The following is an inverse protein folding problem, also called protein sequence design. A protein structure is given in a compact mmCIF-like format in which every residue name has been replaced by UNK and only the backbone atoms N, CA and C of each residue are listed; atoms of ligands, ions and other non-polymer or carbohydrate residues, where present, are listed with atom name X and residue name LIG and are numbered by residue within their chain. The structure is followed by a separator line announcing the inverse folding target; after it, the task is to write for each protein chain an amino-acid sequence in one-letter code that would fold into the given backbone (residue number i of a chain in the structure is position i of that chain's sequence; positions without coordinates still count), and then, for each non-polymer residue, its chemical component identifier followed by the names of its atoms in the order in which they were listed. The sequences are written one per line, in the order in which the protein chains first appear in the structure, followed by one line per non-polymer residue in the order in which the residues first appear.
data_IF_378974498822
#
_entry.id   IF_378974498822
#
_cell.length_a   1.000
_cell.length_b   1.000
_cell.length_c   1.000
_cell.angle_alpha   90.00
_cell.angle_beta   90.00
_cell.angle_gamma   90.00
#
_symmetry.space_group_name_H-M   'P 1'
#
loop_
_entity.id
_entity.type
_entity.pdbx_description
1 polymer ?
#
# COMPACT_ATOMS: atom_id res chain seq x y z
N UNK A 1 -12.20 -4.68 -14.48
CA UNK A 1 -12.61 -4.48 -12.80
C UNK A 1 -12.92 -2.67 -12.75
N UNK A 2 -13.75 -2.43 -12.27
CA UNK A 2 -14.48 -0.99 -12.09
C UNK A 2 -14.55 -0.59 -10.66
N UNK A 3 -13.52 0.46 -10.05
CA UNK A 3 -13.85 1.04 -8.86
C UNK A 3 -14.25 1.86 -9.02
N UNK A 4 -15.02 2.76 -7.68
CA UNK A 4 -15.34 3.97 -7.54
C UNK A 4 -14.02 4.63 -6.63
N UNK A 5 -14.40 5.98 -6.72
CA UNK A 5 -12.82 6.41 -6.42
C UNK A 5 -13.18 8.29 -6.10
N UNK A 6 -12.71 8.87 -4.86
CA UNK A 6 -12.52 9.93 -4.48
C UNK A 6 -11.76 10.84 -5.06
N UNK A 7 -11.50 11.88 -5.68
CA UNK A 7 -10.02 12.55 -6.42
C UNK A 7 -10.31 13.88 -5.19
N UNK A 8 -9.16 13.82 -4.21
CA UNK A 8 -9.17 15.10 -3.68
C UNK A 8 -7.73 15.96 -3.96
N UNK A 9 -7.52 17.43 -3.59
CA UNK A 9 -6.66 17.89 -4.06
C UNK A 9 -5.77 17.84 -3.08
N UNK A 10 -4.59 17.60 -2.68
CA UNK A 10 -3.46 17.76 -1.73
C UNK A 10 -1.91 18.97 -1.98
N UNK A 11 -2.37 19.50 -3.19
CA UNK A 11 -1.56 20.34 -4.02
C UNK A 11 -1.51 22.01 -3.28
N UNK A 12 -0.40 22.32 -2.44
CA UNK A 12 -0.11 24.09 -1.97
C UNK A 12 0.29 25.03 -3.10
N UNK A 13 0.58 26.28 -2.66
CA UNK A 13 0.74 27.26 -3.91
C UNK A 13 2.66 27.32 -3.68
N UNK A 14 3.22 27.09 -2.45
CA UNK A 14 4.28 27.19 -1.93
C UNK A 14 5.31 26.06 -2.72
N UNK A 15 4.45 25.04 -3.07
CA UNK A 15 5.03 23.65 -3.52
C UNK A 15 6.08 24.16 -5.58
N UNK A 16 5.01 25.62 -6.03
CA UNK A 16 5.25 25.69 -7.45
C UNK A 16 6.67 26.61 -7.21
N UNK A 17 7.56 26.77 -5.77
CA UNK A 17 9.04 27.09 -5.61
C UNK A 17 9.27 25.66 -5.62
N UNK A 18 9.32 24.40 -5.62
CA UNK A 18 9.99 23.39 -5.46
C UNK A 18 11.19 23.57 -7.32
N UNK A 19 12.51 23.33 -7.54
CA UNK A 19 13.03 22.91 -8.52
C UNK A 19 12.78 21.11 -8.55
N UNK A 20 12.22 21.16 -9.70
CA UNK A 20 11.52 20.04 -9.87
C UNK A 20 12.48 19.31 -11.23
N UNK A 21 13.36 18.47 -10.95
CA UNK A 21 14.35 17.91 -12.21
C UNK A 21 14.16 16.67 -12.40
N UNK A 22 13.29 16.51 -13.70
CA UNK A 22 12.97 15.15 -14.62
C UNK A 22 14.23 14.25 -14.54
N UNK A 23 15.59 14.56 -15.11
CA UNK A 23 16.70 13.53 -15.01
C UNK A 23 17.34 13.29 -13.45
N UNK A 24 16.96 13.93 -12.26
CA UNK A 24 16.83 13.43 -11.32
C UNK A 24 15.72 12.05 -10.41
N UNK A 25 14.89 12.16 -11.52
CA UNK A 25 13.60 11.47 -10.90
C UNK A 25 12.52 12.20 -9.92
N UNK A 26 12.40 13.83 -10.14
CA UNK A 26 11.54 14.22 -9.33
C UNK A 26 10.86 15.72 -10.36
N UNK A 27 10.48 14.87 -10.80
CA UNK A 27 9.09 15.34 -12.09
C UNK A 27 8.27 16.13 -11.16
N UNK A 28 7.59 16.86 -11.00
CA UNK A 28 6.16 17.63 -10.63
C UNK A 28 5.23 16.79 -10.62
N UNK A 29 4.72 16.51 -9.00
CA UNK A 29 3.52 14.95 -9.16
C UNK A 29 2.29 15.94 -9.15
N UNK A 30 1.15 14.97 -9.74
CA UNK A 30 -0.06 15.92 -9.89
C UNK A 30 -0.99 16.54 -8.50
N UNK A 31 -1.41 17.08 -8.97
CA UNK A 31 -1.55 17.95 -7.45
C UNK A 31 -3.50 17.61 -6.88
N UNK A 32 -3.67 16.08 -7.60
CA UNK A 32 -4.70 14.79 -7.33
C UNK A 32 -4.30 14.02 -6.66
N UNK A 33 -4.75 13.35 -5.41
CA UNK A 33 -4.58 12.05 -5.30
C UNK A 33 -6.12 11.22 -5.40
N UNK A 34 -6.20 9.92 -5.20
CA UNK A 34 -7.63 8.98 -5.55
C UNK A 34 -7.60 8.27 -3.83
N UNK A 35 -8.90 8.00 -3.39
CA UNK A 35 -8.99 7.15 -2.46
C UNK A 35 -10.37 6.01 -2.77
N UNK A 36 -9.80 5.11 -2.83
CA UNK A 36 -10.84 3.88 -2.69
C UNK A 36 -10.63 2.77 -2.21
N UNK A 37 -11.40 2.29 -1.84
CA UNK A 37 -11.37 -0.16 -1.45
C UNK A 37 -11.02 -0.53 -2.40
N UNK A 38 -10.51 -1.41 -2.23
CA UNK A 38 -10.18 -2.75 -3.17
C UNK A 38 -9.83 -4.40 -2.34
N UNK A 39 -10.03 -5.16 -2.70
CA UNK A 39 -9.74 -6.60 -2.07
C UNK A 39 -8.41 -6.87 -1.56
N UNK A 40 -7.98 -6.94 -0.80
CA UNK A 40 -6.28 -7.12 -0.61
C UNK A 40 -5.96 -8.76 -1.51
N UNK A 41 -6.72 -9.32 -2.21
CA UNK A 41 -6.16 -10.52 -2.91
C UNK A 41 -6.06 -9.80 -4.49
N UNK A 42 -7.01 -8.40 -4.57
CA UNK A 42 -6.53 -8.08 -5.97
C UNK A 42 -5.33 -6.98 -5.84
N UNK A 43 -5.58 -6.39 -4.53
CA UNK A 43 -4.68 -5.55 -4.60
C UNK A 43 -2.93 -5.86 -4.94
N UNK A 44 -2.83 -7.08 -4.18
CA UNK A 44 -1.68 -8.04 -4.27
C UNK A 44 -1.48 -8.12 -5.75
N UNK A 45 -2.79 -9.10 -6.50
CA UNK A 45 -2.29 -9.82 -8.01
C UNK A 45 -1.82 -8.47 -8.50
N UNK A 46 -2.70 -7.22 -8.64
CA UNK A 46 -1.65 -5.96 -10.12
C UNK A 46 -0.85 -5.28 -9.17
N UNK A 47 -0.07 -5.57 -8.10
CA UNK A 47 1.13 -4.62 -7.61
C UNK A 47 2.28 -5.61 -7.25
N UNK A 48 3.23 -4.79 -7.35
CA UNK A 48 4.53 -5.29 -7.24
C UNK A 48 5.08 -6.31 -6.10
N UNK A 49 4.19 -6.75 -5.17
CA UNK A 49 4.46 -6.68 -3.57
C UNK A 49 5.31 -8.46 -4.16
N UNK A 50 4.84 -8.80 -4.80
CA UNK A 50 5.32 -10.41 -5.22
C UNK A 50 6.78 -10.68 -5.96
N UNK A 51 7.24 -9.69 -6.54
CA UNK A 51 8.42 -9.70 -7.47
C UNK A 51 9.30 -9.17 -6.76
N UNK A 52 9.24 -8.32 -5.69
CA UNK A 52 10.09 -7.68 -4.65
C UNK A 52 10.46 -9.25 -3.94
N UNK A 53 9.64 -10.30 -3.68
CA UNK A 53 10.41 -11.45 -3.27
C UNK A 53 11.66 -12.08 -3.60
N UNK A 54 11.54 -11.82 -5.07
CA UNK A 54 13.20 -12.62 -5.47
C UNK A 54 13.71 -11.98 -5.75
N UNK A 55 14.22 -10.77 -6.07
CA UNK A 55 15.57 -9.99 -6.24
C UNK A 55 16.10 -9.24 -4.87
N UNK A 56 16.54 -10.29 -4.40
CA UNK A 56 17.45 -9.95 -3.50
C UNK A 56 18.25 -8.87 -3.45
N UNK A 57 19.18 -7.94 -2.77
CA UNK A 57 20.28 -6.97 -3.13
C UNK A 57 20.04 -6.07 -3.45
N UNK A 58 19.32 -5.26 -4.20
CA UNK A 58 19.14 -3.59 -5.08
C UNK A 58 18.20 -3.14 -4.43
N UNK A 59 17.99 -3.08 -2.79
CA UNK A 59 16.83 -2.06 -2.15
C UNK A 59 16.78 -0.70 -2.40
N UNK A 60 16.76 0.53 -3.91
CA UNK A 60 16.07 1.52 -2.89
C UNK A 60 15.39 1.90 -2.35
N UNK A 61 15.74 3.01 -1.79
CA UNK A 61 14.94 2.43 0.01
C UNK A 61 13.65 3.18 0.62
N UNK A 62 12.74 2.09 -0.42
CA UNK A 62 11.59 2.33 -0.36
C UNK A 62 11.00 0.69 0.52
N UNK A 63 11.75 -0.23 0.36
CA UNK A 63 11.86 -1.48 0.99
C UNK A 63 11.97 -1.59 2.05
N UNK A 64 10.75 -2.39 2.80
CA UNK A 64 11.77 -3.46 4.03
C UNK A 64 11.87 -4.63 3.66
N UNK A 65 12.83 -5.65 4.29
CA UNK A 65 12.63 -7.01 4.53
C UNK A 65 11.31 -7.46 4.89
N UNK A 66 11.35 -8.91 4.12
CA UNK A 66 10.00 -9.54 4.97
C UNK A 66 10.16 -9.64 6.09
N UNK A 67 9.77 -9.73 7.19
CA UNK A 67 9.43 -10.26 8.72
C UNK A 67 8.09 -10.80 9.15
N UNK A 68 8.88 -12.12 8.92
CA UNK A 68 7.77 -13.25 9.13
C UNK A 68 6.90 -13.34 10.57
N UNK A 69 7.38 -12.93 11.39
CA UNK A 69 7.16 -12.35 12.65
C UNK A 69 5.77 -11.11 12.60
N UNK A 70 6.30 -10.41 12.22
CA UNK A 70 5.56 -8.79 12.04
C UNK A 70 4.33 -9.24 11.19
N UNK A 71 4.18 -9.81 9.81
CA UNK A 71 3.08 -10.46 9.04
C UNK A 71 2.33 -11.30 9.69
N UNK A 72 2.86 -12.28 10.40
CA UNK A 72 2.22 -13.05 11.12
C UNK A 72 1.40 -13.22 12.54
N UNK A 73 1.70 -11.27 13.01
CA UNK A 73 1.14 -11.24 13.93
C UNK A 73 0.29 -9.90 13.49
N UNK A 74 -0.10 -9.29 12.40
CA UNK A 74 -0.88 -8.83 11.96
C UNK A 74 -2.26 -9.76 10.82
N UNK A 75 -1.48 -10.79 10.84
CA UNK A 75 -2.74 -11.97 10.16
C UNK A 75 -3.41 -12.23 11.38
N UNK A 76 -3.12 -12.28 12.68
CA UNK A 76 -3.52 -12.56 14.16
C UNK A 76 -4.46 -12.03 14.59
N UNK A 77 -3.84 -10.27 14.32
CA UNK A 77 -4.51 -9.15 14.55
C UNK A 77 -5.70 -9.36 13.64
N UNK A 78 -5.65 -9.07 12.10
CA UNK A 78 -6.78 -9.09 11.26
C UNK A 78 -8.07 -10.33 11.75
N UNK A 79 -7.87 -10.98 12.34
CA UNK A 79 -8.81 -12.40 12.54
C UNK A 79 -9.45 -12.07 14.08
N UNK A 80 -8.32 -11.57 15.01
CA UNK A 80 -8.96 -11.90 16.31
C UNK A 80 -8.71 -10.32 17.58
N UNK A 81 -8.07 -9.24 16.56
CA UNK A 81 -7.92 -8.13 17.28
C UNK A 81 -7.07 -7.99 18.32
N UNK A 82 -7.11 -6.66 18.99
CA UNK A 82 -6.17 -6.82 19.95
C UNK A 82 -7.77 -6.80 21.42
N UNK A 83 -6.98 -7.25 22.40
CA UNK A 83 -5.52 -7.94 22.64
C UNK A 83 -5.43 -9.46 22.39
N UNK A 84 -6.27 -10.04 22.02
CA UNK A 84 -6.28 -11.45 21.35
C UNK A 84 -5.01 -12.05 20.59
N UNK A 85 -4.82 -10.82 19.37
CA UNK A 85 -4.44 -11.76 18.39
C UNK A 85 -2.47 -11.19 18.82
N UNK A 86 -2.16 -10.08 19.78
CA UNK A 86 -0.69 -10.00 20.38
C UNK A 86 -0.51 -10.87 21.50
N UNK A 87 -1.70 -12.27 21.87
CA UNK A 87 -1.13 -13.25 22.59
C UNK A 87 0.30 -13.33 22.41
N UNK A 88 0.72 -14.35 23.41
CA UNK A 88 1.72 -15.62 22.98
C UNK A 88 0.86 -17.12 22.81
N UNK A 89 1.52 -17.37 21.78
CA UNK A 89 1.12 -18.69 21.53
C UNK A 89 0.83 -19.69 22.29
N UNK A 90 1.53 -19.78 23.85
CA UNK A 90 0.71 -20.25 25.08
C UNK A 90 -0.19 -19.93 25.89
N UNK A 91 -0.55 -18.90 25.14
CA UNK A 91 -1.64 -17.86 25.91
C UNK A 91 -2.92 -18.41 24.40
N UNK A 92 -3.14 -18.99 23.46
CA UNK A 92 -4.03 -19.38 22.42
C UNK A 92 -4.55 -20.21 23.58
N UNK A 93 -5.30 -20.12 24.20
CA UNK A 93 -6.31 -20.88 24.75
C UNK A 93 -7.85 -20.35 25.08
N UNK A 94 -8.49 -21.51 24.86
CA UNK A 94 -10.16 -21.22 24.88
C UNK A 94 -11.19 -20.44 26.04
N UNK A 95 -9.87 -20.28 27.16
CA UNK A 95 -10.74 -19.33 28.24
C UNK A 95 -9.87 -17.97 27.82
N UNK A 96 -9.10 -17.56 26.73
CA UNK A 96 -8.79 -16.14 26.18
C UNK A 96 -9.71 -15.73 25.45
N UNK A 97 -10.77 -16.45 25.01
CA UNK A 97 -11.39 -16.40 23.89
C UNK A 97 -12.61 -15.44 23.71
N UNK A 98 -12.89 -14.81 25.03
CA UNK A 98 -13.26 -13.63 25.21
C UNK A 98 -12.61 -12.18 25.04
N UNK A 99 -11.36 -12.40 24.81
CA UNK A 99 -10.49 -11.21 24.41
C UNK A 99 -10.74 -11.09 22.69
N UNK A 100 -11.33 -12.12 22.38
CA UNK A 100 -11.38 -11.82 20.67
C UNK A 100 -12.16 -10.41 20.29
N UNK A 101 -11.52 -9.67 19.53
CA UNK A 101 -12.31 -8.00 18.78
C UNK A 101 -12.37 -8.24 17.59
N UNK A 102 -13.02 -7.39 16.97
CA UNK A 102 -12.58 -7.02 15.25
C UNK A 102 -11.37 -6.62 14.82
N UNK A 103 -10.36 -7.52 13.69
CA UNK A 103 -9.47 -6.55 13.51
C UNK A 103 -9.02 -5.82 12.28
N UNK A 104 -9.46 -3.90 12.85
CA UNK A 104 -9.27 -3.54 11.61
C UNK A 104 -8.46 -2.69 11.12
N UNK A 105 -8.35 -2.52 9.99
CA UNK A 105 -7.29 -1.70 9.35
C UNK A 105 -7.48 -0.83 8.85
N UNK A 106 -7.31 0.26 9.85
CA UNK A 106 -7.64 1.63 9.16
C UNK A 106 -6.94 2.72 8.70
N UNK A 107 -5.74 2.09 8.71
CA UNK A 107 -4.74 2.95 7.44
C UNK A 107 -5.28 2.39 6.34
N UNK A 108 -4.59 3.63 5.52
CA UNK A 108 -4.64 3.04 3.93
C UNK A 108 -3.54 2.39 3.59
N UNK A 109 -3.50 1.42 2.10
CA UNK A 109 -2.26 1.38 1.34
C UNK A 109 -2.09 2.29 0.86
N UNK A 110 -0.85 3.08 1.13
CA UNK A 110 -0.19 4.09 -0.07
C UNK A 110 0.14 3.55 -1.89
N UNK A 111 -0.66 3.70 -2.34
CA UNK A 111 0.15 3.27 -4.22
C UNK A 111 0.52 4.45 -5.10
N UNK A 112 1.12 4.16 -5.86
CA UNK A 112 1.82 4.66 -6.97
C UNK A 112 0.66 4.42 -8.28
N UNK A 113 0.01 4.83 -9.07
CA UNK A 113 -0.46 4.04 -10.28
C UNK A 113 0.70 4.52 -11.83
N UNK A 114 1.02 3.92 -12.50
CA UNK A 114 1.78 3.95 -13.35
C UNK A 114 1.27 4.67 -14.53
N UNK A 115 1.74 5.28 -15.08
CA UNK A 115 0.97 5.81 -16.38
C UNK A 115 1.71 5.15 -17.60
N UNK A 116 0.69 5.68 -18.92
CA UNK A 116 0.96 5.09 -20.37
C UNK A 116 2.69 5.53 -20.07
N UNK A 117 3.69 4.69 -20.81
CA UNK A 117 5.06 4.90 -21.01
C UNK A 117 6.13 4.81 -19.52
N UNK A 118 5.63 4.99 -18.31
CA UNK A 118 6.18 4.79 -17.31
C UNK A 118 7.03 3.80 -17.45
N UNK A 119 8.46 3.45 -16.98
CA UNK A 119 9.66 2.72 -17.06
C UNK A 119 10.38 2.84 -15.22
N UNK A 120 10.44 1.57 -15.00
CA UNK A 120 11.29 1.21 -13.90
C UNK A 120 12.09 -0.27 -14.41
N UNK A 121 13.33 0.15 -13.83
CA UNK A 121 14.17 -0.51 -13.86
C UNK A 121 14.53 -1.66 -15.38
N UNK A 122 14.44 -0.26 -16.05
CA UNK A 122 14.48 -0.94 -18.04
C UNK A 122 13.30 -1.66 -18.60
N UNK A 123 12.11 -2.16 -17.51
CA UNK A 123 10.81 -2.17 -18.31
C UNK A 123 10.15 -1.25 -18.56
N UNK A 124 9.27 -1.10 -19.47
CA UNK A 124 7.78 -0.11 -19.71
C UNK A 124 6.96 -1.13 -19.25
N UNK A 125 5.85 -0.24 -18.31
CA UNK A 125 4.15 -0.67 -18.68
C UNK A 125 3.90 -0.60 -19.62
N UNK A 126 3.25 -2.25 -19.80
CA UNK A 126 2.04 -2.58 -21.00
C UNK A 126 1.04 -1.75 -20.86
N UNK A 127 1.11 -1.26 -22.48
CA UNK A 127 -0.26 -0.70 -22.65
C UNK A 127 -1.67 -1.23 -21.99
N UNK A 128 -1.87 -2.45 -21.98
CA UNK A 128 -3.09 -3.15 -21.56
C UNK A 128 -3.09 -3.44 -20.12
N UNK A 129 -2.09 -3.00 -19.14
CA UNK A 129 -1.81 -2.83 -18.06
C UNK A 129 -2.36 -2.05 -17.63
N UNK A 130 -2.22 -0.45 -17.83
CA UNK A 130 -1.99 0.47 -17.56
C UNK A 130 -4.05 0.84 -16.67
N UNK A 131 -3.92 1.51 -15.93
CA UNK A 131 -5.31 2.00 -14.91
C UNK A 131 -5.67 3.11 -15.53
N UNK A 132 -7.20 3.16 -15.82
CA UNK A 132 -7.35 4.15 -17.04
C UNK A 132 -8.71 4.79 -16.03
N UNK A 133 -8.41 6.25 -15.16
CA UNK A 133 -9.04 6.99 -14.51
C UNK A 133 -10.33 8.04 -15.01
N UNK A 134 -11.00 7.85 -15.01
CA UNK A 134 -12.57 8.23 -15.50
C UNK A 134 -13.08 8.79 -14.68
N UNK A 135 -13.86 10.41 -15.08
CA UNK A 135 -14.70 11.45 -14.11
C UNK A 135 -16.08 10.69 -14.53
N UNK A 136 -16.38 10.31 -13.75
CA UNK A 136 -18.29 10.11 -13.87
C UNK A 136 -18.89 11.59 -13.82
N UNK A 137 -19.85 10.76 -14.62
CA UNK A 137 -21.19 12.09 -14.11
C UNK A 137 -21.84 12.27 -13.41
N UNK A 138 -21.78 13.20 -12.72
CA UNK A 138 -22.57 14.07 -11.45
C UNK A 138 -21.95 13.66 -9.85
N UNK A 139 -20.97 12.68 -10.08
CA UNK A 139 -20.17 12.23 -9.36
C UNK A 139 -19.22 10.46 -9.31
N UNK A 140 -18.76 10.17 -8.30
CA UNK A 140 -17.40 9.64 -8.46
C UNK A 140 -16.30 9.71 -9.43
N UNK A 141 -15.26 10.11 -9.25
CA UNK A 141 -13.74 9.19 -10.18
C UNK A 141 -14.26 7.57 -10.32
N UNK A 142 -14.25 6.57 -11.74
CA UNK A 142 -14.20 5.62 -11.63
C UNK A 142 -12.32 4.86 -11.96
N UNK A 143 -11.47 4.22 -11.24
CA UNK A 143 -10.83 3.28 -11.90
C UNK A 143 -11.37 2.34 -12.57
N UNK A 144 -10.62 2.55 -13.94
CA UNK A 144 -10.77 0.80 -14.63
C UNK A 144 -9.03 0.61 -14.23
N UNK A 145 -9.59 -0.73 -14.33
CA UNK A 145 -8.46 -1.89 -14.22
C UNK A 145 -8.94 -2.63 -15.21
N UNK A 146 -7.84 -2.86 -16.03
CA UNK A 146 -7.86 -3.97 -16.81
C UNK A 146 -8.04 -5.84 -16.24
N UNK A 147 -8.10 -6.50 -17.07
CA UNK A 147 -8.25 -7.94 -16.65
C UNK A 147 -7.18 -8.26 -16.39
N UNK A 148 -6.50 -8.54 -15.99
CA UNK A 148 -4.95 -9.18 -15.82
C UNK A 148 -4.86 -10.48 -14.79
N UNK A 149 -4.96 -11.61 -16.29
CA UNK A 149 -4.95 -12.59 -15.28
C UNK A 149 -3.72 -13.17 -14.92
N UNK A 150 -2.73 -13.41 -14.89
CA UNK A 150 -0.89 -13.09 -14.36
C UNK A 150 -0.39 -12.14 -14.80
N UNK A 151 0.64 -11.54 -14.23
CA UNK A 151 1.51 -10.70 -14.20
C UNK A 151 2.73 -11.44 -14.74
N UNK A 152 3.39 -11.61 -15.79
CA UNK A 152 4.65 -12.44 -16.23
C UNK A 152 5.80 -11.90 -15.20
N UNK A 153 7.16 -12.54 -14.75
CA UNK A 153 8.12 -11.62 -14.04
C UNK A 153 8.58 -10.30 -14.94
N UNK A 154 8.45 -10.54 -16.44
CA UNK A 154 9.02 -9.22 -17.19
C UNK A 154 8.10 -8.23 -17.16
N UNK A 155 6.84 -8.19 -16.81
CA UNK A 155 6.04 -7.29 -17.28
C UNK A 155 5.49 -6.04 -16.22
N UNK A 156 5.90 -4.82 -16.21
CA UNK A 156 5.50 -3.88 -14.97
C UNK A 156 4.28 -4.15 -14.33
N UNK A 157 3.96 -4.24 -13.22
CA UNK A 157 2.31 -4.21 -12.57
C UNK A 157 2.40 -2.60 -12.52
N UNK A 158 0.97 -2.21 -13.03
CA UNK A 158 0.27 -1.26 -13.00
C UNK A 158 0.40 -0.64 -11.43
N UNK A 159 0.37 -0.99 -10.47
CA UNK A 159 0.27 -0.83 -9.10
C UNK A 159 2.07 -0.71 -8.53
N UNK A 160 2.34 0.69 -8.08
CA UNK A 160 3.47 0.29 -6.75
C UNK A 160 3.18 0.51 -5.43
N UNK A 161 3.51 -0.23 -4.86
CA UNK A 161 3.35 0.00 -3.23
C UNK A 161 4.02 0.80 -2.57
N UNK A 162 4.13 1.73 -2.25
CA UNK A 162 5.03 2.87 -1.08
C UNK A 162 4.72 2.60 0.07
N UNK A 163 3.50 2.58 0.97
CA UNK A 163 3.36 2.00 2.47
C UNK A 163 2.10 0.84 2.67
N UNK A 164 2.71 -0.10 3.16
CA UNK A 164 1.57 -1.22 3.62
C UNK A 164 1.84 -2.36 3.00
N UNK A 165 3.08 -2.33 2.56
CA UNK A 165 3.79 -3.94 2.42
C UNK A 165 3.19 -4.90 3.23
N UNK A 166 3.68 -5.08 3.97
CA UNK A 166 3.40 -5.90 5.15
C UNK A 166 2.20 -6.22 5.34
N UNK A 167 1.51 -4.94 5.56
CA UNK A 167 -0.08 -5.63 5.69
C UNK A 167 -0.96 -6.18 4.47
N UNK A 168 -0.11 -5.94 3.28
CA UNK A 168 -0.67 -7.10 2.51
C UNK A 168 -0.12 -8.01 1.90
N UNK A 169 1.61 -8.44 2.64
CA UNK A 169 1.94 -9.72 2.62
C UNK A 169 0.57 -10.58 4.03
N UNK A 170 0.54 -10.04 4.72
CA UNK A 170 -0.42 -10.98 6.07
C UNK A 170 -1.67 -11.58 5.70
N UNK A 171 -2.15 -11.44 4.06
CA UNK A 171 -2.80 -11.81 3.68
C UNK A 171 -2.27 -13.06 2.73
N UNK A 172 -1.24 -13.28 2.56
CA UNK A 172 -0.66 -14.59 1.61
C UNK A 172 -1.23 -16.38 2.48
N UNK A 173 -1.45 -16.51 1.66
CA UNK A 173 -2.26 -17.78 1.77
C UNK A 173 -1.46 -18.73 2.36
N UNK A 174 0.07 -18.83 1.63
CA UNK A 174 1.39 -19.76 2.15
C UNK A 174 1.60 -20.18 3.33
N UNK A 175 1.44 -19.27 4.32
CA UNK A 175 1.63 -19.82 5.46
C UNK A 175 1.29 -19.56 6.88
N UNK A 176 -0.34 -19.51 6.81
CA UNK A 176 -1.41 -20.16 7.83
C UNK A 176 -2.44 -20.63 8.04
N UNK A 177 -2.34 -21.74 9.16
CA UNK A 177 -3.23 -22.98 9.23
C UNK A 177 -4.65 -22.62 9.46
N UNK A 178 -4.80 -21.03 8.71
CA UNK A 178 -6.01 -20.23 8.78
C UNK A 178 -5.96 -18.99 8.08
N UNK A 179 -5.81 -18.58 6.69
CA UNK A 179 -6.07 -17.53 5.90
C UNK A 179 -7.03 -16.73 5.80
N UNK A 180 -6.64 -15.42 5.84
CA UNK A 180 -8.04 -13.98 6.01
C UNK A 180 -8.70 -14.39 4.46
N UNK A 181 -9.89 -14.29 4.66
CA UNK A 181 -10.57 -14.27 3.35
C UNK A 181 -10.34 -13.66 2.42
N UNK A 182 -10.15 -13.47 1.18
CA UNK A 182 -10.41 -12.41 -0.14
C UNK A 182 -10.96 -11.67 -0.45
N UNK A 183 -12.38 -11.50 0.30
CA UNK A 183 -13.43 -10.43 -0.25
C UNK A 183 -13.06 -9.55 0.56
N UNK A 184 -12.11 -9.61 2.03
CA UNK A 184 -11.36 -8.77 2.88
C UNK A 184 -11.07 -7.14 2.04
N UNK A 185 -11.61 -5.83 2.19
CA UNK A 185 -11.71 -4.74 1.38
C UNK A 185 -10.29 -4.02 2.33
N UNK A 186 -9.54 -3.18 1.38
CA UNK A 186 -8.54 -2.49 2.48
C UNK A 186 -8.46 -1.15 1.83
N UNK A 187 -8.58 0.30 2.64
CA UNK A 187 -8.83 2.14 2.01
C UNK A 187 -7.31 1.44 1.34
N UNK A 188 -7.27 2.51 0.07
CA UNK A 188 -6.12 2.44 -0.61
C UNK A 188 -5.80 4.16 -1.04
N UNK A 189 -4.96 4.58 -1.11
CA UNK A 189 -4.74 6.22 -0.92
C UNK A 189 -3.71 5.94 -2.42
N UNK A 190 -4.20 6.19 -3.73
CA UNK A 190 -3.23 6.18 -5.07
C UNK A 190 -3.02 7.78 -5.32
N UNK A 191 -1.60 8.12 -5.71
CA UNK A 191 -1.26 8.42 -6.28
C UNK A 191 -0.58 8.09 -8.00
N UNK A 192 -0.61 9.22 -8.86
CA UNK A 192 -0.64 8.63 -10.31
C UNK A 192 0.58 9.94 -11.30
N UNK A 193 1.64 8.61 -11.99
CA UNK A 193 2.91 8.72 -12.02
C UNK A 193 3.88 9.53 -11.00
N UNK A 194 3.49 9.20 -9.94
CA UNK A 194 4.69 9.20 -8.96
C UNK A 194 6.27 9.51 -9.15
N UNK A 195 7.09 10.01 -9.24
CA UNK A 195 8.85 9.54 -9.98
C UNK A 195 9.28 8.48 -8.40
N UNK A 196 10.00 8.18 -8.95
CA UNK A 196 10.58 7.06 -7.53
C UNK A 196 11.33 7.83 -6.54
N UNK A 197 11.66 8.72 -6.62
CA UNK A 197 12.27 9.64 -5.56
C UNK A 197 11.48 10.46 -4.82
N UNK A 198 10.14 10.60 -5.20
CA UNK A 198 9.02 11.10 -4.45
C UNK A 198 8.48 9.86 -3.86
N UNK A 199 8.15 8.61 -4.39
CA UNK A 199 7.54 7.69 -3.48
C UNK A 199 8.67 7.40 -2.38
N UNK A 200 10.46 7.46 -2.26
CA UNK A 200 11.17 6.93 -1.20
C UNK A 200 10.71 8.25 -0.51
N UNK A 201 10.91 9.60 -0.65
CA UNK A 201 10.27 10.29 -0.13
C UNK A 201 8.92 10.62 0.43
N UNK A 202 8.11 9.98 0.33
CA UNK A 202 6.75 9.62 0.85
C UNK A 202 6.46 8.38 1.55
N UNK A 203 7.72 7.41 1.14
CA UNK A 203 7.57 6.45 2.22
C UNK A 203 8.85 6.24 3.59
N UNK A 204 9.79 7.68 3.73
CA UNK A 204 9.93 7.65 4.22
C UNK A 204 9.61 8.51 5.48
N UNK A 205 9.08 9.52 5.08
CA UNK A 205 7.95 10.49 5.42
C UNK A 205 7.00 10.01 6.21
N UNK A 206 6.06 9.01 5.85
CA UNK A 206 5.03 8.55 6.32
C UNK A 206 5.74 7.61 7.95
N UNK A 207 7.15 6.71 7.39
CA UNK A 207 7.22 5.98 8.35
C UNK A 207 8.11 6.93 9.53
N UNK A 208 8.61 7.65 9.53
CA UNK A 208 9.92 8.83 10.15
C UNK A 208 8.46 9.68 11.21
N UNK A 209 7.94 10.07 10.62
CA UNK A 209 7.26 11.34 10.94
C UNK A 209 5.88 11.06 12.15
N UNK A 210 5.21 9.75 11.23
CA UNK A 210 4.12 8.89 12.29
C UNK A 210 5.01 8.55 13.79
N UNK A 211 6.51 8.01 13.65
CA UNK A 211 7.29 7.56 14.54
C UNK A 211 7.37 8.34 15.44
N UNK A 212 8.17 9.39 14.80
CA UNK A 212 8.00 11.20 16.16
C UNK A 212 7.17 11.21 16.72
N UNK A 213 5.72 11.59 16.03
CA UNK A 213 4.58 11.61 17.13
C UNK A 213 4.49 10.52 17.98
N UNK A 214 4.15 9.42 17.63
CA UNK A 214 4.32 7.95 18.66
C UNK A 214 5.31 8.41 19.83
N UNK A 215 6.19 8.55 19.65
CA UNK A 215 7.29 9.29 20.95
C UNK A 215 7.02 10.40 21.55
N UNK A 216 7.00 11.25 20.67
CA UNK A 216 6.71 12.81 21.02
C UNK A 216 5.19 12.78 22.08
N UNK A 217 3.94 12.10 21.64
CA UNK A 217 2.53 11.92 22.41
C UNK A 217 3.02 11.63 23.84
N UNK A 218 4.08 10.50 24.22
CA UNK A 218 4.62 9.96 25.42
C UNK A 218 5.10 10.75 26.16
N UNK A 219 5.26 12.30 26.11
CA UNK A 219 5.94 12.88 27.01
C UNK A 219 4.86 13.86 27.64
N UNK A 220 4.03 13.99 26.73
CA UNK A 220 2.73 15.03 27.25
C UNK A 220 1.61 14.61 28.28
N UNK A 221 2.00 13.22 28.93
CA UNK A 221 1.04 12.84 29.78
C UNK A 221 1.16 12.87 31.48
N UNK A 222 2.34 13.21 31.65
CA UNK A 222 3.13 13.14 32.64
C UNK A 222 3.66 14.71 33.19
N UNK A 223 2.64 15.46 33.42
CA UNK A 223 2.88 16.75 34.00
C UNK A 223 1.47 17.13 35.00
#
# INVERSE_FOLDING_TARGET
MQIPAIRFKQWLKEWDQYDYEISAHRRRPEPHIYLFSMKAADLRRISDVYRRRRDGDVAEGIQRRRDESRTARIQRYVKYGYPYGDLRADQNREEFASLRKPGWLPTAIVVNILRPGDQRHGQTINAEHVITIKKGFGSPYTLVIPSIDSLSQSQLPPLEVIDGQHRLWAFEETDSESPVPDDFELPVVAYHGLDIAWQAYLFWSINVWSTIRATGSLFVSLG
#
